data_IF_501720094653
#
_entry.id   IF_501720094653
#
_cell.length_a   1.000
_cell.length_b   1.000
_cell.length_c   1.000
_cell.angle_alpha   90.00
_cell.angle_beta   90.00
_cell.angle_gamma   90.00
#
_symmetry.space_group_name_H-M   'P 1'
#
loop_
_entity.id
_entity.type
_entity.pdbx_description
1 polymer ?
#
# COMPACT_ATOMS: atom_id res chain seq x y z
N UNK A 1 3.06 -9.73 -2.30
CA UNK A 1 3.38 -10.86 -3.00
C UNK A 1 4.76 -11.08 -3.69
N UNK A 2 4.87 -12.10 -3.05
CA UNK A 2 5.85 -12.64 -4.11
C UNK A 2 5.68 -13.94 -4.68
N UNK A 3 6.06 -14.69 -5.82
CA UNK A 3 5.84 -16.11 -6.16
C UNK A 3 6.99 -16.25 -7.03
N UNK A 4 7.40 -17.50 -6.50
CA UNK A 4 9.25 -18.03 -7.13
C UNK A 4 8.43 -19.11 -7.82
N UNK A 5 8.75 -19.32 -9.15
CA UNK A 5 8.55 -20.27 -10.01
C UNK A 5 10.06 -21.06 -10.37
N UNK A 6 10.28 -21.81 -10.37
CA UNK A 6 11.46 -23.10 -10.63
C UNK A 6 11.19 -24.34 -12.10
N UNK A 7 11.54 -24.01 -12.79
CA UNK A 7 11.35 -25.00 -14.36
C UNK A 7 13.02 -25.36 -14.07
N UNK A 8 12.63 -26.95 -14.15
CA UNK A 8 14.07 -27.79 -15.18
C UNK A 8 13.52 -27.57 -16.46
N UNK A 9 12.61 -27.75 -17.18
CA UNK A 9 12.06 -27.62 -18.37
C UNK A 9 12.57 -26.30 -19.87
N UNK A 10 13.94 -26.12 -19.51
CA UNK A 10 14.45 -24.94 -20.55
C UNK A 10 13.60 -24.81 -21.74
N UNK A 11 12.93 -25.72 -22.37
CA UNK A 11 12.29 -25.47 -23.48
C UNK A 11 11.73 -24.29 -23.71
N UNK A 12 10.78 -24.08 -22.48
CA UNK A 12 9.44 -23.39 -22.28
C UNK A 12 10.49 -21.63 -22.56
N UNK A 13 11.50 -21.22 -22.46
CA UNK A 13 12.21 -20.58 -22.57
C UNK A 13 11.94 -19.69 -23.88
N UNK A 14 11.77 -20.23 -25.18
CA UNK A 14 11.61 -19.34 -26.17
C UNK A 14 9.82 -19.19 -26.19
N UNK A 15 9.13 -19.69 -25.55
CA UNK A 15 7.43 -19.56 -25.51
C UNK A 15 7.42 -18.72 -24.45
N UNK A 16 8.32 -18.54 -23.77
CA UNK A 16 8.38 -17.09 -22.21
C UNK A 16 8.57 -16.38 -22.62
N UNK A 17 9.89 -16.05 -23.54
CA UNK A 17 10.11 -14.72 -24.63
C UNK A 17 9.54 -14.46 -25.22
N UNK A 18 9.23 -15.10 -25.63
CA UNK A 18 7.95 -14.65 -27.20
C UNK A 18 7.03 -14.27 -26.51
N UNK A 19 6.28 -14.30 -25.68
CA UNK A 19 5.19 -13.63 -24.76
C UNK A 19 5.12 -12.67 -23.90
N UNK A 20 6.56 -12.30 -23.52
CA UNK A 20 7.41 -11.24 -23.06
C UNK A 20 8.07 -10.44 -23.68
N UNK A 21 7.70 -10.54 -25.10
CA UNK A 21 8.50 -9.51 -25.95
C UNK A 21 8.10 -8.59 -26.45
N UNK A 22 6.58 -8.44 -26.25
CA UNK A 22 5.62 -7.36 -26.42
C UNK A 22 5.69 -6.28 -24.64
N UNK A 23 6.73 -6.87 -23.99
CA UNK A 23 5.97 -5.78 -22.27
C UNK A 23 6.91 -4.52 -22.78
N UNK A 24 6.50 -3.38 -22.32
CA UNK A 24 7.40 -2.09 -22.11
C UNK A 24 8.75 -2.50 -20.89
N UNK A 25 9.12 -1.68 -21.21
CA UNK A 25 10.47 -2.26 -20.34
C UNK A 25 11.23 -2.91 -20.45
N UNK A 26 10.83 -4.34 -20.93
CA UNK A 26 11.46 -4.95 -21.47
C UNK A 26 13.38 -4.67 -21.55
N UNK A 27 13.90 -5.33 -20.33
CA UNK A 27 15.25 -5.19 -20.35
C UNK A 27 15.98 -6.53 -20.35
N UNK A 28 16.94 -7.14 -20.93
CA UNK A 28 17.66 -8.31 -20.65
C UNK A 28 19.25 -8.16 -20.53
N UNK A 29 20.12 -8.37 -19.55
CA UNK A 29 21.26 -8.66 -19.40
C UNK A 29 21.66 -10.00 -19.35
N UNK A 30 22.48 -10.48 -19.73
CA UNK A 30 23.22 -11.80 -19.75
C UNK A 30 21.59 -13.28 -19.60
N UNK A 31 21.93 -13.99 -18.36
CA UNK A 31 20.59 -14.84 -18.41
C UNK A 31 20.08 -14.13 -17.34
N UNK A 32 19.72 -13.02 -17.25
CA UNK A 32 18.81 -12.23 -16.16
C UNK A 32 17.57 -11.36 -17.56
N UNK A 33 16.13 -11.60 -17.32
CA UNK A 33 15.37 -10.83 -17.96
C UNK A 33 14.75 -10.24 -16.70
N UNK A 34 14.12 -8.70 -17.05
CA UNK A 34 13.37 -8.23 -16.19
C UNK A 34 12.24 -7.02 -17.34
N UNK A 35 11.24 -7.37 -16.62
CA UNK A 35 9.99 -6.44 -16.48
C UNK A 35 9.45 -6.17 -14.86
N UNK A 36 8.73 -4.64 -14.83
CA UNK A 36 7.47 -4.62 -14.03
C UNK A 36 6.99 -5.38 -13.89
N UNK A 37 7.61 -6.16 -12.24
CA UNK A 37 6.45 -7.42 -11.42
C UNK A 37 7.07 -8.88 -12.01
N UNK A 38 8.05 -8.97 -13.07
CA UNK A 38 9.05 -10.14 -13.02
C UNK A 38 10.46 -10.02 -13.13
N UNK A 39 11.09 -10.70 -12.59
CA UNK A 39 12.91 -11.21 -12.64
C UNK A 39 13.14 -12.43 -12.82
N UNK A 40 12.96 -13.19 -14.58
CA UNK A 40 13.17 -14.31 -15.15
C UNK A 40 15.05 -14.37 -15.09
N UNK A 41 15.30 -15.64 -13.98
CA UNK A 41 16.85 -15.96 -14.89
C UNK A 41 16.70 -17.42 -15.29
N UNK A 42 16.89 -17.27 -16.76
CA UNK A 42 17.11 -18.30 -17.60
C UNK A 42 18.47 -18.66 -17.93
N UNK A 43 18.98 -19.83 -17.03
CA UNK A 43 20.74 -20.18 -16.97
C UNK A 43 19.90 -21.53 -18.57
N UNK A 44 20.92 -22.02 -18.97
CA UNK A 44 21.46 -23.63 -18.82
C UNK A 44 20.23 -25.03 -18.69
N UNK A 45 19.97 -24.98 -17.59
CA UNK A 45 19.64 -25.99 -16.91
C UNK A 45 18.41 -25.53 -15.77
N UNK A 46 18.01 -24.34 -16.03
CA UNK A 46 16.58 -23.76 -15.32
C UNK A 46 16.18 -22.76 -15.65
N UNK A 47 15.04 -22.39 -15.69
CA UNK A 47 14.47 -21.01 -15.49
C UNK A 47 13.61 -20.76 -14.11
N UNK A 48 14.33 -20.11 -13.41
CA UNK A 48 13.73 -19.12 -12.13
C UNK A 48 13.02 -18.01 -12.42
N UNK A 49 11.81 -17.89 -12.08
CA UNK A 49 10.98 -16.89 -12.10
C UNK A 49 10.61 -16.21 -10.68
N UNK A 50 10.70 -14.08 -10.41
CA UNK A 50 10.47 -13.98 -9.30
C UNK A 50 9.55 -13.07 -9.55
N UNK A 51 8.33 -13.40 -9.01
CA UNK A 51 7.23 -12.87 -9.90
C UNK A 51 6.72 -11.71 -8.89
N UNK A 52 6.32 -10.46 -8.77
CA UNK A 52 5.26 -9.62 -7.90
C UNK A 52 3.93 -9.03 -8.32
N UNK A 53 3.79 -9.56 -9.59
CA UNK A 53 2.18 -8.83 -10.48
C UNK A 53 1.56 -10.09 -10.60
N UNK A 54 0.33 -10.16 -10.04
CA UNK A 54 -0.95 -11.44 -10.06
C UNK A 54 -1.09 -11.89 -11.57
N UNK A 55 -0.92 -10.16 -12.47
CA UNK A 55 -1.29 -10.92 -13.80
C UNK A 55 -0.13 -11.94 -14.38
N UNK A 56 1.17 -11.05 -14.73
CA UNK A 56 2.00 -12.26 -15.09
C UNK A 56 2.06 -13.43 -14.56
N UNK A 57 1.98 -14.13 -13.23
CA UNK A 57 1.53 -14.74 -12.58
C UNK A 57 0.62 -16.32 -13.48
N UNK A 58 -0.32 -15.41 -13.54
CA UNK A 58 -1.98 -16.08 -14.00
C UNK A 58 -1.14 -16.38 -15.55
N UNK A 59 -0.73 -15.60 -16.34
CA UNK A 59 -0.14 -15.75 -17.85
C UNK A 59 0.99 -16.36 -17.77
N UNK A 60 1.69 -16.77 -17.41
CA UNK A 60 3.13 -17.42 -17.20
C UNK A 60 2.79 -19.02 -16.98
N UNK A 61 2.17 -19.13 -15.60
CA UNK A 61 2.04 -20.79 -15.11
C UNK A 61 0.95 -21.58 -16.29
N UNK A 62 0.77 -21.16 -16.81
CA UNK A 62 -0.32 -22.20 -18.11
C UNK A 62 0.76 -22.47 -18.69
N UNK A 63 1.56 -21.91 -19.73
CA UNK A 63 2.87 -22.11 -20.28
C UNK A 63 3.41 -23.41 -19.96
N UNK A 64 3.91 -22.88 -18.34
CA UNK A 64 5.18 -24.14 -18.16
C UNK A 64 4.58 -25.82 -18.43
N UNK A 65 3.46 -25.92 -18.19
CA UNK A 65 3.16 -27.36 -18.50
C UNK A 65 3.31 -28.02 -20.28
N UNK A 66 3.86 -29.08 -20.18
CA UNK A 66 3.47 -29.42 -21.35
C UNK A 66 2.63 -30.51 -21.81
N UNK A 67 2.34 -30.69 -23.07
CA UNK A 67 1.06 -32.00 -23.03
C UNK A 67 2.06 -33.20 -23.98
N UNK A 68 2.49 -34.01 -23.32
CA UNK A 68 3.40 -35.25 -23.37
C UNK A 68 1.80 -36.57 -23.80
N UNK A 69 2.43 -36.83 -25.56
CA UNK A 69 2.11 -37.99 -25.83
C UNK A 69 1.97 -39.22 -25.16
N UNK A 70 1.09 -39.87 -24.98
CA UNK A 70 0.74 -41.09 -24.29
C UNK A 70 -0.23 -42.14 -25.24
N UNK A 71 0.46 -42.78 -26.13
CA UNK A 71 -0.59 -43.83 -27.05
C UNK A 71 -1.32 -42.82 -28.00
N UNK A 72 -2.41 -43.25 -27.91
CA UNK A 72 -3.36 -42.31 -29.20
C UNK A 72 -3.98 -41.14 -28.07
N UNK A 73 -3.99 -40.58 -26.68
CA UNK A 73 -4.15 -39.68 -25.93
C UNK A 73 -3.25 -38.70 -25.39
N UNK A 74 -3.32 -37.57 -24.50
CA UNK A 74 -1.87 -36.58 -24.22
C UNK A 74 -2.22 -36.61 -22.59
N UNK A 75 -1.33 -36.25 -22.38
CA UNK A 75 -1.13 -36.01 -20.90
C UNK A 75 -0.32 -34.86 -20.02
N UNK A 76 -0.91 -33.97 -19.58
CA UNK A 76 -0.50 -32.17 -19.32
C UNK A 76 0.93 -33.05 -18.12
N UNK A 77 1.72 -32.03 -18.52
CA UNK A 77 3.02 -32.82 -17.28
C UNK A 77 3.36 -31.50 -16.85
N UNK A 78 4.35 -31.32 -15.86
CA UNK A 78 4.67 -30.29 -15.36
C UNK A 78 5.89 -30.66 -13.81
N UNK A 79 7.39 -29.92 -14.10
CA UNK A 79 7.97 -30.00 -13.27
C UNK A 79 8.22 -28.99 -11.71
N UNK A 80 7.46 -27.93 -12.14
CA UNK A 80 7.32 -27.13 -11.63
C UNK A 80 7.09 -26.59 -10.15
N UNK A 81 8.19 -26.01 -9.59
CA UNK A 81 8.12 -25.55 -7.74
C UNK A 81 8.20 -24.33 -7.40
N UNK A 82 6.82 -24.15 -6.79
CA UNK A 82 6.68 -22.73 -6.67
C UNK A 82 6.50 -22.67 -5.38
N UNK A 83 6.63 -21.40 -4.54
CA UNK A 83 6.71 -20.88 -3.26
C UNK A 83 6.29 -19.46 -3.17
N UNK A 84 4.95 -19.49 -2.76
CA UNK A 84 4.68 -18.04 -2.69
C UNK A 84 4.00 -17.42 -1.58
N UNK A 85 5.01 -16.36 -1.03
CA UNK A 85 4.93 -15.69 0.04
C UNK A 85 3.71 -14.05 -0.25
N UNK A 86 2.98 -14.19 0.83
CA UNK A 86 1.63 -12.97 0.65
C UNK A 86 1.52 -12.38 2.24
N UNK A 87 0.89 -11.46 2.37
CA UNK A 87 0.13 -11.21 3.06
C UNK A 87 -0.98 -11.98 3.26
N UNK A 88 -1.82 -12.08 4.51
CA UNK A 88 -2.65 -13.67 4.63
C UNK A 88 -3.96 -12.45 5.42
N UNK A 89 -5.11 -13.03 5.04
CA UNK A 89 -6.15 -12.75 6.36
C UNK A 89 -5.23 -13.77 7.42
N UNK A 90 -6.26 -13.39 8.23
CA UNK A 90 -6.24 -13.77 9.72
C UNK A 90 -6.60 -15.72 9.39
N UNK A 91 -6.10 -16.05 10.50
CA UNK A 91 -6.20 -17.84 10.57
C UNK A 91 -7.46 -18.34 10.51
N UNK A 92 -8.41 -17.35 11.36
CA UNK A 92 -9.73 -17.85 11.30
C UNK A 92 -10.67 -17.81 10.27
N UNK A 93 -10.00 -17.02 9.72
CA UNK A 93 -11.37 -16.35 7.85
C UNK A 93 -10.18 -17.59 7.10
N UNK A 94 -8.86 -17.96 7.01
CA UNK A 94 -8.00 -18.85 6.33
C UNK A 94 -8.67 -20.30 6.84
N UNK A 95 -8.96 -20.63 8.04
CA UNK A 95 -9.75 -22.58 8.19
C UNK A 95 -10.56 -22.83 7.21
N UNK A 96 -12.09 -22.30 6.83
CA UNK A 96 -12.93 -22.38 5.75
C UNK A 96 -12.36 -23.45 4.71
N UNK A 97 -11.28 -22.89 4.10
CA UNK A 97 -10.79 -23.03 3.26
C UNK A 97 -9.21 -24.01 2.93
N UNK A 98 -8.75 -24.63 4.06
CA UNK A 98 -8.23 -25.50 4.38
C UNK A 98 -8.49 -27.13 4.11
N UNK A 99 -8.11 -27.91 3.69
CA UNK A 99 -8.25 -29.24 3.28
C UNK A 99 -7.87 -30.13 4.54
N UNK A 100 -6.66 -29.80 5.25
CA UNK A 100 -6.22 -30.59 6.04
C UNK A 100 -5.23 -29.33 7.65
N UNK A 101 -5.49 -29.47 8.34
CA UNK A 101 -4.78 -28.61 9.75
C UNK A 101 -3.77 -29.89 10.31
N UNK A 102 -2.38 -29.13 10.48
CA UNK A 102 -1.42 -29.64 10.94
C UNK A 102 -0.99 -28.89 12.09
N UNK A 103 -1.12 -27.66 11.97
CA UNK A 103 -0.77 -26.50 13.29
C UNK A 103 -2.00 -25.71 13.40
N UNK A 104 -2.61 -24.78 14.35
CA UNK A 104 -3.09 -23.77 14.73
C UNK A 104 -2.97 -23.11 16.12
N UNK A 105 -2.12 -21.91 16.36
CA UNK A 105 -2.31 -20.99 17.47
C UNK A 105 -2.77 -19.90 17.14
N UNK A 106 -3.91 -20.21 17.48
CA UNK A 106 -4.66 -18.55 17.61
C UNK A 106 -4.27 -17.35 18.13
N UNK A 107 -3.45 -17.82 19.65
CA UNK A 107 -3.23 -16.26 20.30
C UNK A 107 -1.83 -15.76 19.51
N UNK A 108 -1.09 -16.32 18.75
CA UNK A 108 0.18 -16.36 18.48
C UNK A 108 -0.29 -16.20 16.42
N UNK A 109 -1.12 -16.35 15.92
CA UNK A 109 -1.71 -15.92 14.86
C UNK A 109 -0.71 -17.29 13.87
N UNK A 110 -0.78 -18.42 13.99
CA UNK A 110 0.51 -19.51 13.33
C UNK A 110 -1.16 -20.40 13.04
N UNK A 111 -0.28 -21.11 12.01
CA UNK A 111 -1.12 -22.10 11.18
C UNK A 111 -0.96 -22.69 10.28
N UNK A 112 -0.55 -23.91 10.52
CA UNK A 112 0.01 -25.02 9.13
C UNK A 112 -0.74 -26.06 8.82
N UNK A 113 -1.05 -25.56 7.20
CA UNK A 113 -1.97 -26.87 7.08
C UNK A 113 -1.88 -26.68 5.15
N UNK A 114 -2.65 -27.73 4.88
CA UNK A 114 -2.94 -28.13 3.26
C UNK A 114 -4.42 -27.30 2.74
N UNK A 115 -4.28 -27.03 1.45
CA UNK A 115 -5.28 -26.68 0.90
C UNK A 115 -4.94 -27.32 -0.62
N UNK A 116 -6.24 -27.76 -1.16
CA UNK A 116 -5.92 -28.47 -2.48
C UNK A 116 -7.19 -27.59 -3.74
N UNK A 117 -6.64 -27.55 -5.12
CA UNK A 117 -7.61 -27.25 -5.89
C UNK A 117 -7.38 -27.98 -7.10
N UNK A 118 -8.57 -28.20 -8.01
CA UNK A 118 -8.41 -29.01 -9.18
C UNK A 118 -9.21 -28.24 -10.02
N UNK A 119 -8.44 -28.42 -11.27
CA UNK A 119 -9.39 -27.95 -12.33
C UNK A 119 -9.50 -29.16 -13.42
N UNK A 120 -10.99 -28.97 -13.96
CA UNK A 120 -10.99 -30.60 -14.77
C UNK A 120 -11.86 -29.90 -16.41
N UNK A 121 -11.57 -31.01 -16.94
CA UNK A 121 -11.50 -30.44 -18.54
C UNK A 121 -12.09 -32.14 -18.45
N UNK A 122 -13.19 -32.30 -18.90
CA UNK A 122 -13.95 -33.76 -19.27
C UNK A 122 -13.06 -34.86 -17.95
N UNK A 123 -12.17 -35.58 -18.61
CA UNK A 123 -11.47 -37.07 -18.39
C UNK A 123 -10.23 -36.36 -17.52
N UNK A 124 -9.75 -34.99 -18.11
CA UNK A 124 -8.14 -35.01 -17.65
C UNK A 124 -8.71 -34.01 -16.34
N UNK A 125 -7.79 -34.20 -15.55
CA UNK A 125 -7.47 -33.05 -13.95
C UNK A 125 -6.55 -32.82 -14.09
N UNK A 126 -6.04 -31.75 -13.47
CA UNK A 126 -5.01 -31.00 -13.00
C UNK A 126 -5.29 -30.59 -11.24
N UNK A 127 -4.46 -31.27 -10.30
CA UNK A 127 -4.68 -31.16 -8.69
C UNK A 127 -3.77 -30.02 -8.46
N UNK A 128 -4.12 -29.06 -7.62
CA UNK A 128 -2.48 -28.74 -6.64
C UNK A 128 -2.81 -28.76 -5.19
N UNK A 129 -1.63 -29.15 -4.98
CA UNK A 129 -1.59 -29.13 -3.36
C UNK A 129 -0.31 -27.99 -2.95
N UNK A 130 -1.21 -27.33 -2.04
CA UNK A 130 -0.73 -26.30 -1.29
C UNK A 130 -0.34 -26.29 0.11
N UNK A 131 1.24 -26.67 0.43
CA UNK A 131 1.34 -26.81 1.82
C UNK A 131 1.52 -25.39 2.39
N UNK A 132 0.63 -24.58 3.68
CA UNK A 132 0.59 -23.48 3.77
C UNK A 132 1.59 -23.04 5.30
N UNK A 133 2.00 -21.99 5.34
CA UNK A 133 2.43 -21.82 6.36
C UNK A 133 2.28 -20.47 6.55
N UNK A 134 1.52 -20.24 7.70
CA UNK A 134 1.15 -18.70 8.12
C UNK A 134 1.84 -18.23 10.12
N UNK A 135 2.27 -17.12 10.23
CA UNK A 135 2.75 -16.46 10.84
C UNK A 135 3.20 -15.11 11.10
N UNK A 136 2.11 -14.44 11.55
CA UNK A 136 2.53 -12.78 12.09
C UNK A 136 2.10 -12.30 10.62
N UNK A 137 0.56 -12.54 9.93
CA UNK A 137 -0.24 -11.95 8.66
C UNK A 137 0.63 -12.00 7.69
N UNK A 138 1.73 -13.42 8.02
CA UNK A 138 2.54 -13.68 6.62
C UNK A 138 2.19 -14.82 6.37
N UNK A 139 1.96 -15.38 5.08
CA UNK A 139 1.51 -16.32 4.52
C UNK A 139 2.79 -16.69 3.33
N UNK A 140 3.50 -18.32 3.48
CA UNK A 140 4.32 -18.90 2.84
C UNK A 140 3.66 -20.22 2.32
N UNK A 141 3.23 -20.25 0.78
CA UNK A 141 2.46 -21.88 0.22
C UNK A 141 3.48 -22.16 -0.69
N UNK A 142 3.81 -23.50 -0.49
CA UNK A 142 4.65 -24.38 -1.50
C UNK A 142 3.38 -25.45 -2.52
N UNK A 143 3.68 -25.21 -3.68
CA UNK A 143 2.56 -25.76 -4.36
C UNK A 143 3.63 -26.57 -5.51
N UNK A 144 2.45 -27.85 -5.23
CA UNK A 144 3.01 -28.69 -6.64
C UNK A 144 1.74 -29.05 -7.00
N UNK A 145 1.70 -29.75 -8.51
CA UNK A 145 0.72 -29.81 -9.31
C UNK A 145 0.71 -31.51 -9.39
N UNK A 146 -0.27 -32.21 -9.40
CA UNK A 146 -0.63 -33.13 -9.94
C UNK A 146 -1.53 -33.64 -11.33
N UNK A 147 -1.23 -34.90 -12.20
CA UNK A 147 -1.99 -34.27 -13.11
C UNK A 147 -2.75 -35.94 -12.86
N UNK A 148 -4.03 -35.86 -13.55
CA UNK A 148 -5.11 -37.08 -13.41
C UNK A 148 -5.47 -37.06 -14.62
N UNK A 149 -5.19 -38.80 -14.93
CA UNK A 149 -5.57 -38.91 -16.54
C UNK A 149 -5.33 -38.63 -17.80
N UNK A 150 -6.13 -38.91 -19.02
CA UNK A 150 -5.28 -38.71 -20.01
C UNK A 150 -7.06 -38.66 -21.37
N UNK A 151 -6.21 -37.96 -21.89
CA UNK A 151 -7.34 -37.15 -23.04
C UNK A 151 -7.00 -36.50 -24.47
N UNK A 152 -8.12 -36.01 -24.97
CA UNK A 152 -7.42 -35.28 -26.61
C UNK A 152 -6.91 -34.38 -26.13
N UNK A 153 -5.58 -33.78 -27.12
CA UNK A 153 -4.68 -32.45 -26.71
C UNK A 153 -5.86 -31.65 -26.84
N UNK A 154 -7.03 -31.41 -27.20
CA UNK A 154 -7.80 -30.27 -27.23
C UNK A 154 -8.30 -30.00 -25.52
N UNK A 155 -9.09 -31.30 -25.06
CA UNK A 155 -9.21 -31.63 -23.82
C UNK A 155 -8.11 -31.02 -22.67
N UNK A 156 -6.92 -31.76 -22.63
CA UNK A 156 -5.70 -30.96 -22.21
C UNK A 156 -5.40 -29.84 -21.97
N UNK A 157 -5.46 -29.30 -23.57
CA UNK A 157 -4.76 -27.98 -23.15
C UNK A 157 -5.77 -26.77 -23.00
N UNK A 158 -7.59 -27.26 -23.10
CA UNK A 158 -8.44 -26.67 -22.13
C UNK A 158 -8.35 -26.61 -20.78
N UNK A 159 -7.90 -27.97 -20.10
CA UNK A 159 -7.48 -27.98 -18.94
C UNK A 159 -6.30 -26.95 -18.77
N UNK A 160 -5.44 -27.03 -18.72
CA UNK A 160 -4.18 -26.21 -18.61
C UNK A 160 -4.76 -24.43 -18.39
N UNK A 161 -5.14 -24.30 -19.50
CA UNK A 161 -5.42 -22.67 -19.31
C UNK A 161 -6.62 -22.44 -18.01
N UNK A 162 -7.36 -23.14 -17.91
CA UNK A 162 -7.94 -23.03 -16.70
C UNK A 162 -7.16 -22.91 -14.91
N UNK A 163 -5.50 -23.41 -15.36
CA UNK A 163 -5.14 -23.24 -14.11
C UNK A 163 -4.65 -22.02 -13.76
N UNK A 164 -4.62 -21.39 -12.40
CA UNK A 164 -5.05 -20.32 -11.83
C UNK A 164 -4.60 -20.37 -10.25
N UNK A 165 -3.73 -19.60 -10.39
CA UNK A 165 -3.03 -19.47 -8.97
C UNK A 165 -4.23 -18.63 -7.82
N UNK A 166 -4.58 -17.39 -8.46
CA UNK A 166 -5.55 -17.07 -7.73
C UNK A 166 -6.70 -17.85 -7.43
N UNK A 167 -7.36 -18.69 -8.21
CA UNK A 167 -8.80 -19.73 -7.35
C UNK A 167 -8.17 -20.50 -6.21
N UNK A 168 -6.51 -20.84 -6.14
CA UNK A 168 -6.19 -21.50 -5.09
C UNK A 168 -5.76 -20.25 -3.82
N UNK A 169 -5.04 -19.15 -3.99
CA UNK A 169 -4.87 -18.25 -3.41
C UNK A 169 -5.67 -17.55 -2.52
N UNK A 170 -6.44 -16.82 -3.75
CA UNK A 170 -7.45 -15.86 -3.15
C UNK A 170 -8.01 -16.19 -2.03
N UNK A 171 -8.61 -17.03 -1.47
CA UNK A 171 -9.28 -17.41 0.04
C UNK A 171 -8.33 -17.47 0.87
N UNK A 172 -6.98 -17.68 0.73
CA UNK A 172 -5.97 -17.30 1.84
C UNK A 172 -5.13 -15.70 2.12
N UNK A 173 -5.22 -15.08 0.88
CA UNK A 173 -4.62 -13.34 0.82
C UNK A 173 -5.05 -12.67 -0.33
N UNK A 174 -5.53 -11.13 0.65
CA UNK A 174 -5.76 -10.28 -0.56
C UNK A 174 -5.47 -9.74 -1.62
N UNK A 175 -4.30 -10.41 -1.91
CA UNK A 175 -3.67 -9.66 -3.44
C UNK A 175 -3.97 -10.36 -4.43
N UNK A 176 -4.92 -11.59 -4.79
CA UNK A 176 -5.89 -12.23 -5.76
C UNK A 176 -7.26 -11.65 -5.64
N UNK A 177 -7.90 -11.23 -4.46
CA UNK A 177 -9.27 -10.48 -4.60
C UNK A 177 -9.64 -9.07 -4.60
N UNK A 178 -8.74 -8.45 -4.02
CA UNK A 178 -8.38 -6.99 -4.27
C UNK A 178 -7.72 -6.30 -4.87
N UNK A 179 -7.46 -5.15 -5.84
CA UNK A 179 -6.18 -4.22 -6.45
C UNK A 179 -5.69 -4.03 -5.12
N UNK A 180 -4.43 -3.60 -4.76
CA UNK A 180 -3.49 -2.93 -3.55
C UNK A 180 -4.64 -2.05 -2.94
N UNK A 181 -4.74 -1.77 -1.95
CA UNK A 181 -5.86 -0.51 -1.36
C UNK A 181 -4.79 0.83 -2.06
N UNK A 182 -5.96 1.69 -3.09
CA UNK A 182 -5.07 2.79 -3.73
C UNK A 182 -4.47 3.70 -2.29
N UNK A 183 -3.40 4.32 -2.90
CA UNK A 183 -3.30 5.50 -1.77
C UNK A 183 -4.07 6.36 -1.42
N UNK A 184 -3.92 6.19 0.05
CA UNK A 184 -5.37 7.04 1.00
C UNK A 184 -4.58 8.33 1.05
N UNK A 185 -5.02 9.16 0.74
CA UNK A 185 -5.12 11.09 1.01
C UNK A 185 -5.59 11.61 1.65
N UNK A 186 -5.19 11.63 3.34
CA UNK A 186 -5.73 12.76 3.92
C UNK A 186 -5.91 14.34 3.56
N UNK A 187 -6.99 14.64 3.59
CA UNK A 187 -6.90 16.14 3.28
C UNK A 187 -5.64 17.39 4.25
N UNK A 188 -5.19 17.83 3.49
CA UNK A 188 -4.01 19.23 4.11
C UNK A 188 -5.06 19.72 5.68
N UNK A 189 -3.95 19.64 6.93
CA UNK A 189 -4.69 20.45 7.58
C UNK A 189 -3.56 21.55 8.46
N UNK A 190 -4.25 22.56 8.99
CA UNK A 190 -3.49 23.64 9.49
C UNK A 190 -3.41 23.73 10.86
N UNK A 191 -2.88 23.59 11.88
CA UNK A 191 -3.33 22.89 13.05
C UNK A 191 -2.16 24.14 14.25
N UNK A 192 -2.78 24.26 15.76
CA UNK A 192 -1.88 24.66 15.88
C UNK A 192 -2.06 24.24 17.54
N UNK A 193 -1.31 24.15 18.58
CA UNK A 193 -1.72 23.86 20.23
C UNK A 193 -0.94 24.73 20.60
N UNK A 194 -1.86 25.03 21.99
CA UNK A 194 -1.62 26.11 22.92
C UNK A 194 -2.04 25.93 24.20
N UNK A 195 -1.61 26.32 25.29
CA UNK A 195 -2.05 26.01 26.62
C UNK A 195 -2.26 27.53 27.06
N UNK A 196 -3.22 28.24 27.42
CA UNK A 196 -3.90 29.41 27.70
C UNK A 196 -4.04 29.62 29.39
N UNK A 197 -3.82 30.64 30.01
CA UNK A 197 -4.73 31.35 31.22
C UNK A 197 -6.41 30.80 31.03
N UNK A 198 -7.32 31.52 31.95
CA UNK A 198 -8.81 31.62 32.08
C UNK A 198 -8.70 32.66 31.46
N UNK A 199 -7.95 33.67 31.68
CA UNK A 199 -8.12 35.10 31.50
C UNK A 199 -7.59 35.04 30.09
N UNK A 200 -6.74 34.69 29.53
CA UNK A 200 -7.08 34.74 28.31
C UNK A 200 -7.93 33.69 27.37
N UNK A 201 -8.47 32.75 28.00
CA UNK A 201 -10.01 32.57 27.23
C UNK A 201 -10.61 33.32 26.90
N UNK A 202 -11.50 33.91 28.79
CA UNK A 202 -11.89 34.67 28.85
C UNK A 202 -12.32 35.71 28.05
N UNK A 203 -10.97 36.32 27.62
CA UNK A 203 -11.10 37.67 26.45
C UNK A 203 -11.07 36.91 25.25
N UNK A 204 -11.03 35.69 24.82
CA UNK A 204 -11.34 35.38 23.67
C UNK A 204 -12.22 35.19 23.18
N UNK A 205 -13.01 34.67 24.21
CA UNK A 205 -14.73 33.45 23.83
C UNK A 205 -15.04 35.04 24.01
N UNK A 206 -15.17 36.03 24.79
CA UNK A 206 -15.85 36.65 24.81
C UNK A 206 -15.89 37.84 23.56
N UNK A 207 -14.96 38.01 22.93
CA UNK A 207 -14.59 38.43 21.92
C UNK A 207 -15.46 38.07 20.20
N UNK A 208 -16.47 36.89 20.84
CA UNK A 208 -17.16 36.17 19.74
C UNK A 208 -16.47 35.79 18.68
N UNK A 209 -15.37 34.76 18.50
CA UNK A 209 -14.45 34.64 17.11
C UNK A 209 -15.68 33.98 15.98
N UNK A 210 -16.55 33.56 16.74
CA UNK A 210 -17.34 32.58 15.78
C UNK A 210 -18.87 31.84 16.79
N UNK A 211 -19.48 30.76 15.97
CA UNK A 211 -20.22 30.08 17.28
C UNK A 211 -20.03 29.18 18.05
N UNK A 212 -20.17 29.04 19.26
CA UNK A 212 -19.81 28.55 20.39
C UNK A 212 -20.12 27.53 20.72
N UNK A 213 -19.53 25.90 20.48
CA UNK A 213 -20.95 25.20 21.66
C UNK A 213 -20.10 24.59 22.52
N UNK A 214 -20.60 24.39 23.94
CA UNK A 214 -19.94 23.51 24.55
C UNK A 214 -20.25 22.19 24.44
N UNK A 215 -19.34 21.25 24.07
CA UNK A 215 -19.65 19.82 24.27
C UNK A 215 -19.20 18.72 25.29
N UNK A 216 -20.72 18.34 25.90
CA UNK A 216 -20.49 17.77 26.79
C UNK A 216 -19.90 16.10 26.71
N UNK A 217 -19.73 15.62 25.68
CA UNK A 217 -18.85 14.45 25.54
C UNK A 217 -17.30 14.78 25.69
N UNK A 218 -16.83 16.19 25.09
CA UNK A 218 -15.45 16.26 25.07
C UNK A 218 -14.97 16.97 25.89
N UNK A 219 -15.80 17.34 26.79
CA UNK A 219 -15.89 18.64 27.72
C UNK A 219 -14.38 19.40 27.27
N UNK A 220 -15.53 19.92 26.58
CA UNK A 220 -14.80 20.96 25.67
C UNK A 220 -15.60 22.21 25.40
N UNK A 221 -15.35 23.39 24.90
CA UNK A 221 -15.64 24.40 24.07
C UNK A 221 -15.71 24.38 22.49
N UNK A 222 -16.68 24.11 21.45
CA UNK A 222 -16.17 24.60 20.63
C UNK A 222 -16.37 25.29 19.73
N UNK A 223 -15.25 26.09 19.26
CA UNK A 223 -15.86 27.14 18.57
C UNK A 223 -15.80 27.07 17.12
N UNK A 224 -16.51 27.44 16.37
CA UNK A 224 -16.94 26.93 15.00
C UNK A 224 -16.63 28.54 14.28
N UNK A 225 -15.13 28.91 13.39
CA UNK A 225 -15.20 29.84 12.75
C UNK A 225 -15.64 30.12 11.67
N UNK A 226 -16.17 31.11 11.57
CA UNK A 226 -17.02 32.06 10.36
C UNK A 226 -15.62 31.25 9.32
N UNK A 227 -16.26 30.69 8.39
CA UNK A 227 -15.69 30.03 7.06
C UNK A 227 -15.07 28.39 7.18
N UNK A 228 -15.02 27.84 8.72
CA UNK A 228 -14.99 26.41 8.28
C UNK A 228 -13.29 26.24 8.88
N UNK A 229 -13.09 27.24 10.22
CA UNK A 229 -12.18 26.43 10.74
C UNK A 229 -12.80 25.84 12.20
N UNK A 230 -12.14 25.57 13.40
CA UNK A 230 -12.82 25.08 14.91
C UNK A 230 -11.74 25.59 16.01
N UNK A 231 -11.77 25.75 16.67
CA UNK A 231 -11.08 25.82 18.00
C UNK A 231 -11.80 25.45 18.59
N UNK A 232 -10.92 24.26 19.88
CA UNK A 232 -11.30 23.27 20.55
C UNK A 232 -10.50 23.43 21.63
N UNK A 233 -11.22 23.95 22.80
CA UNK A 233 -10.72 24.75 24.12
C UNK A 233 -10.95 23.40 25.45
N UNK A 234 -10.12 22.88 25.94
CA UNK A 234 -10.48 21.74 27.31
C UNK A 234 -9.55 22.46 28.28
N UNK A 235 -10.22 22.42 29.33
CA UNK A 235 -9.97 22.50 31.28
C UNK A 235 -8.32 21.45 30.81
N UNK A 236 -8.03 21.62 31.46
CA UNK A 236 -7.18 20.55 31.66
C UNK A 236 -7.07 19.57 32.85
N UNK A 237 -6.78 18.49 33.43
CA UNK A 237 -7.04 18.00 34.94
C UNK A 237 -6.69 18.44 35.78
N UNK A 238 -5.18 18.58 35.86
CA UNK A 238 -4.06 19.40 36.08
C UNK A 238 -3.42 20.17 36.54
N UNK A 239 -4.33 21.58 36.36
CA UNK A 239 -4.03 22.91 36.82
C UNK A 239 -5.88 23.28 36.73
N UNK A 240 -5.03 25.37 36.32
CA UNK A 240 -6.31 25.95 35.82
C UNK A 240 -5.70 26.49 34.31
N UNK A 241 -4.70 25.60 33.80
CA UNK A 241 -4.84 26.14 32.59
C UNK A 241 -5.88 25.01 31.56
N UNK A 242 -6.28 26.09 30.43
CA UNK A 242 -6.92 25.32 29.27
C UNK A 242 -6.24 25.14 27.67
N UNK A 243 -6.30 23.58 27.45
CA UNK A 243 -5.40 23.68 26.24
C UNK A 243 -6.52 23.82 25.43
N UNK A 244 -6.38 24.83 23.75
CA UNK A 244 -6.89 25.30 23.19
C UNK A 244 -5.81 24.29 21.70
N UNK A 245 -6.95 24.02 21.22
CA UNK A 245 -6.59 23.33 20.05
C UNK A 245 -7.39 23.90 18.39
N UNK A 246 -6.62 24.51 17.67
CA UNK A 246 -6.81 24.75 16.69
C UNK A 246 -6.70 23.91 15.30
N UNK A 247 -7.76 24.09 14.46
CA UNK A 247 -7.56 23.21 12.66
C UNK A 247 -8.37 24.09 11.98
N UNK A 248 -7.56 24.10 10.56
CA UNK A 248 -8.28 24.85 9.68
C UNK A 248 -8.08 23.83 8.70
N UNK A 249 -9.14 24.26 7.58
CA UNK A 249 -9.23 22.91 6.67
C UNK A 249 -8.51 23.80 4.94
N UNK A 250 -8.32 24.69 5.41
CA UNK A 250 -7.89 25.94 4.08
C UNK A 250 -7.54 27.39 4.90
N UNK A 251 -6.29 27.88 4.30
CA UNK A 251 -6.49 29.47 4.98
C UNK A 251 -7.56 30.05 4.13
N UNK A 252 -8.12 29.63 3.14
CA UNK A 252 -8.54 30.42 2.47
C UNK A 252 -10.20 31.02 2.66
N UNK A 253 -10.45 29.89 3.84
CA UNK A 253 -12.05 30.48 4.31
C UNK A 253 -11.55 30.90 6.00
N UNK A 254 -10.37 31.64 6.18
CA UNK A 254 -9.85 32.20 7.75
C UNK A 254 -9.72 33.45 7.66
N UNK A 255 -10.75 34.17 8.20
CA UNK A 255 -10.67 36.04 7.79
C UNK A 255 -9.22 36.24 9.03
N UNK A 256 -8.25 37.70 8.21
CA UNK A 256 -7.25 37.92 8.26
C UNK A 256 -7.09 38.67 10.20
N UNK A 257 -8.44 39.01 10.40
CA UNK A 257 -8.76 39.63 11.84
C UNK A 257 -8.28 38.23 12.61
N UNK A 258 -9.03 36.86 12.39
CA UNK A 258 -8.39 35.66 13.54
C UNK A 258 -7.01 35.33 13.51
N UNK A 259 -5.79 35.60 13.07
CA UNK A 259 -4.43 35.28 13.40
C UNK A 259 -4.18 36.53 14.11
N UNK A 260 -4.62 37.56 14.30
CA UNK A 260 -4.16 38.43 14.90
C UNK A 260 -4.72 38.19 16.68
N UNK A 261 -5.74 37.51 16.58
CA UNK A 261 -6.56 37.11 17.79
C UNK A 261 -5.72 35.76 18.57
N UNK A 262 -5.83 35.08 17.65
CA UNK A 262 -4.56 34.07 17.82
C UNK A 262 -3.21 34.37 18.60
N UNK A 263 -2.53 35.25 17.79
CA UNK A 263 -1.73 35.46 18.53
C UNK A 263 -1.41 35.99 19.71
N UNK A 264 -2.00 37.39 19.73
CA UNK A 264 -2.05 38.50 20.68
C UNK A 264 -2.91 38.08 21.78
N UNK A 265 -4.20 37.01 21.80
CA UNK A 265 -4.54 36.50 22.74
C UNK A 265 -4.48 35.34 23.03
N UNK A 266 -4.37 34.53 22.59
CA UNK A 266 -4.37 32.97 22.80
C UNK A 266 -2.59 32.60 22.76
N UNK A 267 -1.76 33.52 22.46
CA UNK A 267 -0.36 33.81 22.66
C UNK A 267 -0.26 32.36 21.38
N UNK A 268 -0.97 32.23 20.42
CA UNK A 268 -0.74 30.59 19.32
C UNK A 268 0.68 31.61 18.45
N UNK A 269 2.13 31.24 18.79
CA UNK A 269 2.92 31.57 17.73
C UNK A 269 3.49 31.17 16.66
N UNK A 270 2.68 30.07 16.18
CA UNK A 270 3.45 29.81 14.69
C UNK A 270 1.82 28.21 14.68
N UNK A 271 1.80 28.24 13.22
CA UNK A 271 1.06 27.58 12.66
C UNK A 271 1.64 25.82 11.90
N UNK A 272 1.33 24.89 12.59
CA UNK A 272 1.75 23.49 11.50
C UNK A 272 1.24 23.16 10.24
N UNK A 273 1.28 23.81 9.54
CA UNK A 273 0.27 23.02 7.80
C UNK A 273 0.87 21.43 7.55
N UNK A 274 0.66 20.13 7.75
CA UNK A 274 0.52 19.03 7.90
C UNK A 274 -0.31 18.50 6.38
N UNK A 275 -0.34 17.74 5.85
CA UNK A 275 -0.55 16.45 4.52
C UNK A 275 -0.18 15.30 4.71
N UNK A 276 -0.41 14.35 4.43
CA UNK A 276 -0.31 13.03 5.13
C UNK A 276 -1.00 11.97 3.84
N UNK A 277 -0.36 11.44 3.15
CA UNK A 277 -0.79 10.28 2.40
C UNK A 277 -0.46 8.82 3.01
N UNK A 278 -1.26 7.78 2.78
CA UNK A 278 -1.10 6.26 3.44
C UNK A 278 -1.10 5.61 2.43
N UNK A 279 -0.62 3.88 2.60
CA UNK A 279 -0.96 2.91 1.81
C UNK A 279 0.19 3.63 0.10
N UNK A 280 0.61 4.68 -0.08
CA UNK A 280 1.45 4.82 -1.16
C UNK A 280 2.51 4.05 -1.11
N UNK A 281 3.00 3.50 -2.36
CA UNK A 281 4.03 2.38 -2.96
C UNK A 281 4.43 3.67 -3.76
N UNK A 282 6.22 4.15 -3.61
CA UNK A 282 7.04 4.57 -4.25
C UNK A 282 8.34 3.48 -4.06
N UNK A 283 8.96 3.44 -5.32
CA UNK A 283 10.29 2.79 -5.22
C UNK A 283 11.42 3.78 -4.92
N UNK A 284 12.41 3.13 -4.32
CA UNK A 284 13.58 3.94 -3.93
C UNK A 284 14.08 5.03 -5.00
N UNK A 285 13.97 4.24 -6.66
CA UNK A 285 14.45 5.26 -7.49
C UNK A 285 13.60 6.54 -7.85
N UNK A 286 11.92 6.15 -7.78
CA UNK A 286 10.86 7.15 -7.88
C UNK A 286 11.14 8.27 -6.92
N UNK A 287 12.08 7.92 -5.40
CA UNK A 287 12.22 9.07 -4.44
C UNK A 287 13.14 9.74 -4.69
N UNK A 288 13.78 9.15 -5.07
CA UNK A 288 15.45 9.60 -5.53
C UNK A 288 15.51 10.54 -6.74
N UNK A 289 15.00 9.85 -7.90
CA UNK A 289 15.41 10.63 -9.15
C UNK A 289 13.89 11.80 -9.28
N UNK A 290 12.76 11.00 -9.38
CA UNK A 290 11.67 11.72 -9.78
C UNK A 290 10.66 12.37 -8.62
N UNK A 291 11.21 12.30 -7.25
CA UNK A 291 11.00 13.16 -6.59
C UNK A 291 11.87 14.06 -5.64
N UNK A 292 13.26 13.55 -6.11
CA UNK A 292 14.38 14.15 -5.05
C UNK A 292 14.65 13.54 -3.79
N UNK A 293 14.01 13.00 -3.41
CA UNK A 293 14.27 12.56 -1.82
C UNK A 293 15.32 11.95 -1.62
N UNK A 294 16.29 12.26 -0.64
CA UNK A 294 17.40 12.01 0.03
C UNK A 294 17.20 10.82 1.14
N UNK A 295 18.03 9.46 0.59
CA UNK A 295 17.95 8.87 1.69
C UNK A 295 18.36 9.26 3.46
N UNK A 296 17.88 8.89 4.30
CA UNK A 296 18.36 8.98 5.92
C UNK A 296 18.83 8.13 6.32
N UNK A 297 19.50 8.46 7.57
CA UNK A 297 20.44 7.41 8.02
C UNK A 297 19.26 6.32 9.04
N UNK A 298 18.21 6.44 8.97
CA UNK A 298 17.47 5.66 8.94
C UNK A 298 17.06 4.47 8.27
N UNK A 299 17.08 3.25 8.17
CA UNK A 299 17.07 2.51 7.19
C UNK A 299 15.55 2.53 6.39
N UNK A 300 14.84 2.98 6.48
CA UNK A 300 13.59 3.14 5.78
C UNK A 300 12.91 4.35 5.51
N UNK A 301 14.09 5.36 6.11
CA UNK A 301 13.36 6.83 5.51
C UNK A 301 13.51 7.31 4.32
N UNK A 302 13.13 8.09 4.12
CA UNK A 302 13.72 9.23 2.92
C UNK A 302 13.12 10.48 3.64
N UNK A 303 14.19 11.73 3.02
CA UNK A 303 13.16 13.46 3.19
C UNK A 303 13.85 13.94 2.31
N UNK A 304 12.67 14.93 1.63
CA UNK A 304 12.91 16.12 1.47
C UNK A 304 13.01 17.45 1.90
N UNK A 305 13.93 18.39 2.02
CA UNK A 305 13.94 19.94 1.92
C UNK A 305 13.64 20.57 1.22
N UNK A 306 12.16 20.94 0.90
CA UNK A 306 11.82 21.89 -0.46
C UNK A 306 12.30 23.51 -0.04
N UNK A 307 12.74 23.39 0.93
CA UNK A 307 12.65 24.81 1.53
C UNK A 307 11.66 25.55 2.64
N UNK A 308 10.54 25.55 1.49
CA UNK A 308 9.55 26.35 2.19
C UNK A 308 8.51 24.79 2.88
N UNK A 309 8.93 24.14 2.84
CA UNK A 309 8.23 22.45 3.77
C UNK A 309 9.17 21.20 3.53
N UNK A 310 8.76 20.48 4.30
CA UNK A 310 9.71 19.34 4.80
C UNK A 310 8.78 18.13 3.89
N UNK A 311 9.35 17.02 3.51
CA UNK A 311 8.42 15.87 3.22
C UNK A 311 9.43 14.78 3.78
N UNK A 312 8.80 13.88 4.31
CA UNK A 312 9.42 12.90 5.08
C UNK A 312 8.08 11.60 4.30
N UNK A 313 9.38 10.58 3.82
CA UNK A 313 8.60 9.17 3.29
C UNK A 313 9.27 8.06 4.33
N UNK A 314 8.14 6.94 4.44
CA UNK A 314 8.46 5.87 5.41
C UNK A 314 8.17 4.34 4.21
N UNK A 315 9.20 4.02 3.74
CA UNK A 315 8.73 2.50 3.34
C UNK A 315 8.76 1.53 3.69
N UNK A 316 8.63 1.48 4.93
CA UNK A 316 7.77 0.66 6.47
C UNK A 316 6.46 0.59 6.31
N UNK A 317 6.06 2.00 6.97
CA UNK A 317 4.68 2.19 6.80
C UNK A 317 4.09 2.82 5.81
N UNK A 318 4.73 2.74 4.48
CA UNK A 318 4.22 3.21 3.48
C UNK A 318 3.43 4.23 3.54
N UNK A 319 3.88 5.38 4.07
CA UNK A 319 3.54 6.42 4.97
C UNK A 319 4.38 7.51 4.03
N UNK A 320 3.56 8.84 3.49
CA UNK A 320 4.22 10.29 3.52
C UNK A 320 3.34 11.45 3.85
N UNK A 321 4.28 12.25 4.60
CA UNK A 321 3.89 13.12 5.63
C UNK A 321 4.78 14.47 4.89
N UNK A 322 3.37 15.55 4.48
CA UNK A 322 4.44 16.83 4.06
C UNK A 322 3.72 17.78 5.56
N UNK A 323 4.92 18.09 5.87
CA UNK A 323 4.85 19.38 7.01
C UNK A 323 5.82 20.96 6.80
N UNK A 324 5.05 21.76 7.34
CA UNK A 324 5.94 23.18 7.31
C UNK A 324 5.12 23.87 8.65
N UNK A 325 6.13 25.16 9.07
CA UNK A 325 5.74 25.63 10.05
C UNK A 325 6.07 27.24 9.66
N UNK A 326 4.74 27.81 10.18
CA UNK A 326 4.97 29.21 9.67
C UNK A 326 4.94 29.70 11.25
N UNK A 327 5.56 30.94 11.18
CA UNK A 327 5.52 31.92 12.33
C UNK A 327 4.55 32.74 12.16
N UNK A 328 3.55 33.32 13.54
CA UNK A 328 2.41 33.79 13.18
C UNK A 328 3.69 35.62 14.41
N UNK A 329 4.39 36.02 13.49
CA UNK A 329 5.58 37.38 13.97
C UNK A 329 4.99 38.35 13.57
N UNK A 330 5.53 39.58 13.33
CA UNK A 330 5.23 40.73 12.89
C UNK A 330 4.64 41.28 11.09
N UNK A 331 5.75 40.04 10.60
CA UNK A 331 6.16 39.96 8.99
C UNK A 331 4.99 38.35 8.61
N UNK A 332 3.90 38.24 9.37
CA UNK A 332 3.32 37.16 8.78
C UNK A 332 1.81 38.08 7.80
N UNK A 333 1.77 37.37 7.43
CA UNK A 333 0.94 37.76 6.04
C UNK A 333 0.14 36.33 5.82
N UNK A 334 -0.92 36.29 5.33
CA UNK A 334 -1.96 35.20 5.31
C UNK A 334 -1.14 34.80 3.35
N UNK A 335 -1.04 35.76 2.72
CA UNK A 335 -0.35 35.26 1.33
C UNK A 335 0.67 34.25 1.36
N UNK A 336 1.74 34.30 2.85
CA UNK A 336 2.54 33.15 2.57
C UNK A 336 1.92 32.09 3.23
N UNK A 337 1.06 32.11 3.72
CA UNK A 337 0.69 31.10 4.52
C UNK A 337 -0.37 30.12 3.00
N UNK A 338 -1.23 30.67 2.28
CA UNK A 338 -1.61 30.52 1.14
C UNK A 338 -0.22 29.94 0.19
N UNK A 339 0.63 30.11 0.30
CA UNK A 339 1.43 30.09 -0.48
C UNK A 339 2.18 28.73 -0.08
N UNK A 340 2.46 28.36 0.89
CA UNK A 340 3.31 27.52 1.60
C UNK A 340 2.01 26.37 1.60
N UNK A 341 1.09 26.51 1.83
CA UNK A 341 -0.54 25.34 1.72
C UNK A 341 -0.86 25.20 -0.09
N UNK A 342 -0.69 26.07 -0.97
CA UNK A 342 -0.28 25.50 -2.37
C UNK A 342 0.57 24.67 -2.85
N UNK A 343 1.88 25.00 -1.78
CA UNK A 343 2.90 24.54 -2.64
C UNK A 343 2.94 22.82 -1.83
N UNK A 344 2.61 22.68 -1.16
CA UNK A 344 2.33 21.18 -0.17
C UNK A 344 1.34 20.87 -1.03
N UNK A 345 0.06 21.00 -1.53
CA UNK A 345 -0.76 20.37 -2.56
C UNK A 345 -0.43 20.43 -3.57
N UNK A 346 0.42 21.42 -4.23
CA UNK A 346 1.13 20.65 -5.47
C UNK A 346 1.99 19.67 -5.29
N UNK A 347 3.16 20.16 -4.74
CA UNK A 347 4.03 18.50 -4.69
C UNK A 347 3.27 17.16 -4.46
N UNK A 348 2.15 17.26 -3.41
CA UNK A 348 1.28 15.89 -3.16
C UNK A 348 0.85 15.64 -4.12
N UNK A 349 0.16 16.12 -5.33
CA UNK A 349 -0.44 16.26 -6.85
C UNK A 349 0.30 14.91 -7.47
N UNK A 350 1.72 16.01 -8.01
CA UNK A 350 3.05 15.24 -8.00
C UNK A 350 3.18 14.45 -7.72
N UNK A 351 3.43 13.57 -6.57
CA UNK A 351 3.66 12.69 -5.99
C UNK A 351 2.60 11.45 -6.55
N UNK A 352 1.46 12.10 -6.84
CA UNK A 352 -0.08 10.92 -6.83
C UNK A 352 0.73 10.49 -8.55
N UNK A 353 0.97 11.44 -9.06
CA UNK A 353 0.88 11.25 -10.28
C UNK A 353 2.22 9.76 -10.67
N UNK A 354 3.43 10.30 -9.71
CA UNK A 354 3.93 9.46 -10.28
C UNK A 354 3.54 8.08 -9.36
N UNK A 355 3.12 7.94 -8.23
CA UNK A 355 2.59 7.00 -7.53
C UNK A 355 1.39 5.85 -8.28
N UNK A 356 0.65 6.80 -9.12
CA UNK A 356 -0.71 6.23 -10.05
C UNK A 356 0.21 5.27 -11.20
N UNK A 357 1.45 5.36 -11.41
CA UNK A 357 1.97 4.94 -12.36
C UNK A 357 2.51 3.09 -12.02
N UNK A 358 2.45 3.24 -10.58
CA UNK A 358 2.80 1.79 -9.65
C UNK A 358 1.36 0.74 -9.64
N UNK A 359 0.08 1.75 -9.78
CA UNK A 359 -0.79 0.68 -9.77
C UNK A 359 -1.53 0.55 -10.67
N UNK A 360 -1.12 1.38 -11.95
CA UNK A 360 -1.96 0.54 -13.31
C UNK A 360 -0.96 0.82 -14.43
N UNK A 361 -0.38 -0.29 -14.38
CA UNK A 361 0.38 -1.10 -15.35
C UNK A 361 -0.71 -1.95 -16.15
N UNK A 362 -0.99 -0.93 -17.48
CA UNK A 362 -2.11 -1.68 -18.50
C UNK A 362 -2.02 -3.12 -19.11
#
# INVERSE_FOLDING_TARGET
>A
MQVEILTRNVDKKTAILTALAGEPELQATGEKITIPGLILQATENYLLFNISSTKLVERILPMLFTLKPTGQFYEPVTDVKIIATARCYTPVKILPHLHEINHLDLEKEELLGTRLAEWRSRDVAVTARAELAVQGGVLVARIKFDTHFRDSQYNCQACIEQISLRHLLAPLCPEFTAPAPGPRIGSPSIRAQQKITEQKWVEFINRRPGTVIYSQEKDAYVITLHGGGRISCKQMTEGQDILCELEFASPSKVSSGIFYDLRQTLGIEALDILHRAEDMVLSPDQLMRDLAFSKQKAFHLFALDAGDFTATYDIKSLQLTLSTKINLDDNFTLEALQKSYRHILEFMDKVMDVAEQNYCPD
#
